data_IF_169727426998
#
_entry.id   IF_169727426998
#
_cell.length_a   1.000
_cell.length_b   1.000
_cell.length_c   1.000
_cell.angle_alpha   90.00
_cell.angle_beta   90.00
_cell.angle_gamma   90.00
#
_symmetry.space_group_name_H-M   'P 1'
#
loop_
_entity.id
_entity.type
_entity.pdbx_description
1 polymer ?
#
# COMPACT_ATOMS: atom_id res chain seq x y z
N UNK A 1 7.14 7.69 2.99
CA UNK A 1 7.85 6.53 1.60
C UNK A 1 7.02 7.46 0.60
N UNK A 2 5.59 7.30 0.42
CA UNK A 2 4.74 8.25 -0.18
C UNK A 2 4.47 9.59 0.39
N UNK A 3 4.78 10.34 -0.66
CA UNK A 3 4.49 11.33 0.08
C UNK A 3 3.27 12.27 -0.05
N UNK A 4 2.68 11.86 -1.17
CA UNK A 4 1.33 11.97 -1.90
C UNK A 4 0.28 11.21 -1.58
N UNK A 5 -0.57 11.89 -1.55
CA UNK A 5 -2.20 11.04 -2.01
C UNK A 5 -2.54 10.32 -3.58
N UNK A 6 -1.43 9.50 -3.61
CA UNK A 6 -1.31 8.49 -4.93
C UNK A 6 -1.76 6.98 -4.50
N UNK A 7 -1.44 6.65 -3.01
CA UNK A 7 -2.33 5.11 -3.05
C UNK A 7 -3.30 5.30 -1.80
N UNK A 8 -3.73 3.90 -1.53
CA UNK A 8 -4.50 3.98 -0.20
C UNK A 8 -3.57 2.49 0.18
N UNK A 9 -3.37 2.51 1.59
CA UNK A 9 -3.28 0.78 2.15
C UNK A 9 -4.57 -0.05 2.04
N UNK A 10 -4.38 -1.15 1.22
CA UNK A 10 -5.83 -1.91 1.68
C UNK A 10 -4.73 -3.11 2.08
N UNK A 11 -5.92 -4.29 2.16
CA UNK A 11 -5.74 -6.00 2.67
C UNK A 11 -5.48 -6.06 4.48
N UNK A 12 -4.56 -7.16 4.71
CA UNK A 12 -4.43 -7.49 5.89
C UNK A 12 -3.79 -6.57 6.94
N UNK A 13 -2.34 -5.72 6.01
CA UNK A 13 -2.18 -4.61 6.98
C UNK A 13 -2.41 -3.79 6.87
N UNK A 14 -3.79 -2.86 6.27
CA UNK A 14 -4.40 -2.02 6.63
C UNK A 14 -5.09 -2.03 8.00
N UNK A 15 -5.57 -3.05 7.89
CA UNK A 15 -6.33 -4.04 8.87
C UNK A 15 -5.87 -4.24 10.55
N UNK A 16 -4.82 -4.68 10.18
CA UNK A 16 -3.98 -4.58 11.61
C UNK A 16 -3.19 -3.35 12.36
N UNK A 17 -3.09 -2.10 11.15
CA UNK A 17 -2.32 -1.39 11.48
C UNK A 17 -3.52 -0.16 12.09
N UNK A 18 -4.50 -0.19 11.67
CA UNK A 18 -5.77 1.01 11.58
C UNK A 18 -7.11 0.60 12.36
N UNK A 19 -7.06 -0.94 12.36
CA UNK A 19 -8.72 -1.25 13.15
C UNK A 19 -8.29 -2.39 14.47
N UNK A 20 -7.61 -3.18 13.76
CA UNK A 20 -7.12 -4.52 15.21
C UNK A 20 -6.05 -3.82 15.73
N UNK A 21 -5.96 -4.41 17.13
CA UNK A 21 -4.70 -3.77 17.65
C UNK A 21 -3.18 -5.22 17.51
N UNK A 22 -2.82 -5.07 16.03
CA UNK A 22 -1.75 -6.12 15.77
C UNK A 22 -1.86 -7.07 16.20
N UNK A 23 -2.86 -7.84 16.07
CA UNK A 23 -2.81 -9.31 16.30
C UNK A 23 -1.99 -10.52 15.47
N UNK A 24 -1.58 -9.78 14.54
CA UNK A 24 -0.39 -10.77 13.69
C UNK A 24 0.52 -9.65 13.31
N UNK A 25 1.79 -9.55 13.02
CA UNK A 25 2.72 -9.12 11.90
C UNK A 25 2.28 -9.08 10.46
N UNK A 26 2.00 -7.98 9.42
CA UNK A 26 1.28 -8.31 8.39
C UNK A 26 3.07 -7.87 7.42
N UNK A 27 3.58 -7.97 6.79
CA UNK A 27 4.74 -7.40 6.28
C UNK A 27 4.64 -7.00 4.62
N UNK A 28 3.79 -8.04 3.89
CA UNK A 28 3.46 -7.43 2.60
C UNK A 28 2.29 -5.92 2.51
N UNK A 29 2.70 -4.94 1.78
CA UNK A 29 1.72 -3.65 1.67
C UNK A 29 1.72 -3.76 0.30
N UNK A 30 -0.10 -3.82 0.74
CA UNK A 30 -1.05 -4.05 -0.67
C UNK A 30 -1.29 -2.45 -0.74
N UNK A 31 -1.32 -2.01 -2.11
CA UNK A 31 -1.96 -0.26 -2.20
C UNK A 31 -2.85 -0.83 -2.97
N UNK A 32 -3.76 0.18 -3.18
CA UNK A 32 -4.51 0.71 -4.73
C UNK A 32 -4.20 2.19 -5.01
N UNK A 33 -4.64 2.68 -6.20
CA UNK A 33 -4.85 3.31 -6.93
C UNK A 33 -6.25 3.60 -6.95
N UNK A 34 -6.60 4.94 -5.65
CA UNK A 34 -8.52 5.20 -5.66
C UNK A 34 -8.75 5.83 -6.84
N UNK A 35 -7.40 6.94 -7.77
CA UNK A 35 -8.43 7.67 -8.58
C UNK A 35 -8.69 6.67 -10.20
N UNK A 36 -10.24 6.58 -10.29
CA UNK A 36 -10.48 5.44 -10.79
C UNK A 36 -10.95 6.69 -12.50
N UNK A 37 -10.82 7.73 -12.49
CA UNK A 37 -11.35 8.57 -13.70
C UNK A 37 -10.10 9.01 -14.89
N UNK A 38 -8.72 8.61 -14.17
CA UNK A 38 -7.65 8.91 -15.30
C UNK A 38 -7.57 6.95 -15.71
N UNK A 39 -7.60 7.67 -17.39
CA UNK A 39 -7.40 6.34 -18.26
C UNK A 39 -6.43 5.39 -17.81
N UNK A 40 -6.19 4.43 -18.54
CA UNK A 40 -5.30 3.00 -17.99
C UNK A 40 -4.10 3.47 -17.94
N UNK A 41 -3.25 3.70 -19.53
CA UNK A 41 -2.34 4.42 -19.48
C UNK A 41 -1.54 5.50 -18.84
N UNK A 42 -2.50 6.31 -18.58
CA UNK A 42 -1.82 7.15 -17.48
C UNK A 42 -1.72 7.05 -16.33
N UNK A 43 -3.24 6.29 -15.65
CA UNK A 43 -2.92 5.35 -14.66
C UNK A 43 -1.63 4.62 -14.05
N UNK A 44 -1.02 3.91 -15.29
CA UNK A 44 -0.06 2.78 -14.88
C UNK A 44 1.00 3.61 -15.09
N UNK A 45 1.29 4.78 -15.67
CA UNK A 45 2.27 6.21 -15.59
C UNK A 45 2.71 6.74 -14.53
N UNK A 46 1.60 6.95 -13.56
CA UNK A 46 1.97 7.64 -12.57
C UNK A 46 1.87 6.61 -11.56
N UNK A 47 1.25 5.33 -11.07
CA UNK A 47 1.71 4.57 -10.49
C UNK A 47 3.40 4.50 -10.72
N UNK A 48 3.85 3.70 -11.76
CA UNK A 48 5.53 3.28 -11.94
C UNK A 48 6.33 4.45 -11.59
N UNK A 49 5.70 5.66 -11.67
CA UNK A 49 6.58 6.69 -11.45
C UNK A 49 6.42 7.18 -9.91
N UNK A 50 5.21 7.18 -9.29
CA UNK A 50 4.99 7.24 -7.75
C UNK A 50 5.79 5.59 -6.83
N UNK A 51 6.02 4.55 -7.72
CA UNK A 51 6.80 3.31 -7.23
C UNK A 51 8.31 3.71 -7.08
N UNK A 52 8.89 4.37 -8.77
CA UNK A 52 10.11 4.39 -8.67
C UNK A 52 10.46 5.32 -7.69
N UNK A 53 9.95 6.96 -7.67
CA UNK A 53 10.42 7.66 -6.95
C UNK A 53 10.23 7.08 -5.51
N UNK A 54 9.20 6.08 -4.79
CA UNK A 54 9.50 5.75 -3.33
C UNK A 54 10.88 4.38 -3.57
N UNK A 55 11.29 4.05 -3.98
CA UNK A 55 12.05 3.48 -4.27
C UNK A 55 13.48 4.03 -3.58
N UNK A 56 13.57 5.26 -4.70
CA UNK A 56 14.78 5.93 -5.24
C UNK A 56 14.70 6.67 -3.66
N UNK A 57 13.73 6.92 -2.88
CA UNK A 57 13.79 7.67 -1.48
C UNK A 57 13.96 6.27 -0.47
N UNK A 58 13.85 5.05 -0.21
CA UNK A 58 14.25 4.02 0.40
C UNK A 58 15.86 3.54 0.20
N UNK A 59 16.28 3.71 -1.26
CA UNK A 59 17.78 3.58 -1.90
C UNK A 59 18.46 4.61 -0.50
N UNK A 60 18.27 6.03 -0.61
CA UNK A 60 18.90 7.30 -0.54
C UNK A 60 19.00 6.73 1.44
N UNK A 61 17.79 5.68 2.17
CA UNK A 61 18.04 5.41 3.21
C UNK A 61 18.31 4.41 3.89
N UNK A 62 19.30 3.54 2.76
CA UNK A 62 20.13 2.58 3.09
C UNK A 62 19.36 1.04 2.96
N UNK A 63 18.21 1.32 2.21
CA UNK A 63 17.90 0.03 2.00
C UNK A 63 17.93 -0.36 0.67
N UNK A 64 17.67 -1.20 0.24
CA UNK A 64 17.79 -2.04 -1.46
C UNK A 64 16.68 -2.18 -1.50
N UNK A 65 16.47 -1.78 -2.90
CA UNK A 65 15.46 -1.79 -3.81
C UNK A 65 15.46 -2.76 -4.79
N UNK A 66 14.44 -3.54 -5.21
CA UNK A 66 14.70 -4.11 -6.53
C UNK A 66 12.60 -4.25 -7.11
N UNK A 67 12.57 -3.80 -8.11
CA UNK A 67 11.82 -3.58 -9.25
C UNK A 67 11.58 -4.54 -10.22
N UNK A 68 10.65 -5.43 -9.83
CA UNK A 68 10.29 -6.68 -11.75
C UNK A 68 9.50 -5.74 -12.16
N UNK A 69 10.02 -6.14 -13.19
CA UNK A 69 9.00 -5.64 -14.30
C UNK A 69 7.53 -6.06 -14.32
N UNK A 70 6.18 -5.43 -14.64
CA UNK A 70 5.63 -5.30 -13.51
C UNK A 70 4.77 -6.41 -15.29
N UNK A 71 3.82 -7.06 -14.37
CA UNK A 71 3.37 -8.29 -15.24
C UNK A 71 1.98 -7.92 -15.00
N UNK A 72 1.07 -8.42 -15.90
CA UNK A 72 -0.43 -8.04 -16.60
C UNK A 72 -1.18 -7.43 -15.52
N UNK A 73 -1.24 -6.30 -14.87
CA UNK A 73 -2.27 -6.01 -13.92
C UNK A 73 -1.54 -5.14 -12.31
N UNK A 74 -0.52 -5.72 -11.72
CA UNK A 74 0.30 -4.92 -10.41
C UNK A 74 1.83 -4.33 -11.39
N UNK A 75 2.39 -3.39 -9.88
CA UNK A 75 3.59 -2.94 -9.67
C UNK A 75 3.68 -3.76 -8.31
N UNK A 76 5.30 -3.98 -8.44
CA UNK A 76 5.73 -4.27 -7.37
C UNK A 76 6.89 -3.88 -7.06
N UNK A 77 7.33 -3.66 -5.50
CA UNK A 77 8.47 -3.03 -5.17
C UNK A 77 8.94 -3.83 -3.98
N UNK A 78 10.01 -4.64 -4.12
CA UNK A 78 10.96 -5.43 -3.07
C UNK A 78 11.53 -4.78 -2.33
N UNK A 79 11.61 -4.22 -1.12
CA UNK A 79 12.85 -3.62 -0.58
C UNK A 79 12.73 -4.24 0.83
N UNK A 80 14.19 -4.50 0.43
CA UNK A 80 14.93 -5.28 1.89
C UNK A 80 15.95 -4.38 2.72
N UNK A 81 16.45 -5.13 4.46
CA UNK A 81 17.85 -4.90 4.74
C UNK A 81 18.11 -5.39 5.25
N UNK A 82 19.14 -5.87 5.27
CA UNK A 82 19.56 -7.24 6.07
C UNK A 82 19.02 -8.66 5.57
N UNK A 83 18.81 -9.36 6.37
CA UNK A 83 17.75 -10.65 6.44
C UNK A 83 15.99 -10.46 5.97
N UNK A 84 15.85 -8.83 6.22
CA UNK A 84 14.11 -8.92 6.38
C UNK A 84 14.30 -8.12 4.86
N UNK A 85 12.63 -9.13 4.19
CA UNK A 85 12.40 -8.06 3.00
C UNK A 85 10.79 -7.59 3.43
N UNK A 86 10.41 -6.84 2.70
CA UNK A 86 9.01 -6.17 2.70
C UNK A 86 8.64 -5.94 1.44
N UNK A 87 7.27 -6.82 0.80
CA UNK A 87 7.01 -7.05 -0.79
C UNK A 87 6.00 -5.39 -0.24
N UNK A 88 6.07 -4.72 -1.62
CA UNK A 88 4.71 -3.60 -1.53
C UNK A 88 4.32 -3.73 -3.21
N UNK A 89 3.09 -4.09 -2.88
CA UNK A 89 2.10 -4.36 -4.59
C UNK A 89 1.51 -3.14 -4.55
N UNK A 90 1.05 -2.52 -5.92
CA UNK A 90 0.47 -1.75 -6.48
C UNK A 90 -0.68 -2.55 -7.45
N UNK A 91 -2.16 -2.84 -7.21
CA UNK A 91 -2.92 -3.66 -8.32
C UNK A 91 -3.90 -1.96 -9.10
N UNK A 92 -3.54 -2.36 -10.25
CA UNK A 92 -4.23 -1.08 -11.40
C UNK A 92 -5.20 -1.93 -11.94
N UNK A 93 -6.19 -3.16 -12.03
CA UNK A 93 -6.43 -4.06 -12.58
C UNK A 93 -7.81 -3.51 -12.04
N UNK A 94 -8.29 -3.33 -10.73
CA UNK A 94 -9.18 -2.70 -10.01
C UNK A 94 -9.41 -1.23 -9.24
N UNK A 95 -9.32 -0.23 -10.12
CA UNK A 95 -9.17 1.21 -9.29
C UNK A 95 -10.71 1.38 -8.57
N UNK A 96 -10.51 2.58 -8.02
CA UNK A 96 -11.31 2.89 -7.26
C UNK A 96 -11.56 2.41 -5.92
N UNK A 97 -12.51 2.65 -5.44
CA UNK A 97 -12.84 2.08 -4.13
C UNK A 97 -14.21 2.33 -3.66
N UNK A 98 -14.90 0.89 -2.97
CA UNK A 98 -16.77 1.23 -3.02
C UNK A 98 -16.89 2.44 -1.92
N UNK A 99 -15.97 2.27 -1.13
CA UNK A 99 -16.59 3.28 0.22
C UNK A 99 -14.80 4.41 0.00
N UNK A 100 -15.35 5.99 0.46
CA UNK A 100 -14.31 6.71 0.60
C UNK A 100 -13.10 6.14 1.00
N UNK A 101 -12.06 6.76 0.66
CA UNK A 101 -10.82 6.22 1.44
C UNK A 101 -10.88 7.48 2.64
N UNK A 102 -10.14 6.78 3.58
CA UNK A 102 -10.32 7.44 5.17
C UNK A 102 -8.91 7.52 5.36
N UNK A 103 -8.58 9.11 6.27
CA UNK A 103 -7.38 9.05 7.12
C UNK A 103 -7.78 8.13 8.19
N UNK A 104 -6.99 7.51 8.76
CA UNK A 104 -6.78 6.87 10.01
C UNK A 104 -5.76 7.09 10.80
N UNK A 105 -5.36 7.17 12.07
CA UNK A 105 -4.26 6.89 12.80
C UNK A 105 -3.75 5.52 13.36
N UNK A 106 -2.96 5.05 13.35
CA UNK A 106 -2.33 4.27 13.81
C UNK A 106 -3.41 3.36 14.96
N UNK A 107 -3.10 1.77 15.38
CA UNK A 107 -3.45 1.21 16.71
C UNK A 107 -2.59 1.55 18.06
N UNK A 108 -3.07 1.78 19.30
CA UNK A 108 -1.68 1.77 20.07
C UNK A 108 -0.77 0.71 19.93
N UNK A 109 -1.30 -0.72 19.78
CA UNK A 109 -0.15 -1.48 19.61
C UNK A 109 0.58 -0.96 18.09
N UNK A 110 0.05 -1.26 17.08
CA UNK A 110 0.94 -0.08 16.42
C UNK A 110 1.84 0.95 16.19
N UNK A 111 1.21 1.96 17.12
CA UNK A 111 1.90 2.88 17.61
C UNK A 111 3.43 2.63 18.68
N UNK A 112 3.08 1.39 19.46
CA UNK A 112 4.35 1.23 19.92
C UNK A 112 5.53 0.34 19.63
N UNK A 113 4.80 -0.02 18.16
CA UNK A 113 6.09 -1.38 17.69
C UNK A 113 6.94 -0.53 16.78
N UNK A 114 6.16 0.62 15.96
CA UNK A 114 6.00 1.52 14.85
C UNK A 114 6.23 3.21 15.13
N UNK A 115 7.24 3.37 14.87
CA UNK A 115 7.98 5.08 15.31
C UNK A 115 6.95 6.05 14.37
N UNK A 116 6.23 5.92 13.14
CA UNK A 116 6.04 6.72 11.91
C UNK A 116 5.31 5.58 10.68
N UNK A 117 3.79 6.00 10.85
CA UNK A 117 3.29 5.05 9.60
C UNK A 117 3.49 5.80 8.11
N UNK A 118 4.21 5.47 7.33
CA UNK A 118 4.39 5.75 5.69
C UNK A 118 3.08 5.81 5.21
N UNK A 119 2.35 5.74 5.45
CA UNK A 119 0.65 5.94 5.08
C UNK A 119 -0.57 7.15 5.75
N UNK A 120 -0.99 7.63 5.50
CA UNK A 120 -2.36 8.27 5.83
C UNK A 120 -3.16 7.88 5.79
N UNK A 121 -3.47 7.05 4.21
CA UNK A 121 -5.02 6.76 3.91
C UNK A 121 -5.12 5.48 3.77
N UNK A 122 -6.21 5.21 4.49
CA UNK A 122 -6.58 3.70 4.33
C UNK A 122 -7.81 3.22 3.59
N UNK A 123 -8.27 2.08 2.61
CA UNK A 123 -9.42 1.60 2.25
C UNK A 123 -10.31 1.59 3.08
N UNK A 124 -11.21 2.09 2.87
CA UNK A 124 -11.98 2.13 3.71
C UNK A 124 -12.77 0.73 3.83
N UNK A 125 -12.42 -0.20 5.27
CA UNK A 125 -13.17 -1.54 5.35
C UNK A 125 -14.48 -1.35 5.73
N UNK A 126 -15.37 -1.79 5.43
CA UNK A 126 -16.53 -2.30 6.36
C UNK A 126 -16.52 -3.84 6.60
N UNK A 127 -16.61 -4.51 7.74
CA UNK A 127 -17.07 -5.48 7.81
C UNK A 127 -17.71 -6.69 7.49
N UNK A 128 -18.61 -5.80 6.37
CA UNK A 128 -19.68 -6.50 5.87
C UNK A 128 -19.22 -6.52 4.39
N UNK A 129 -18.28 -6.02 4.16
CA UNK A 129 -17.87 -5.98 2.41
C UNK A 129 -16.73 -6.86 2.23
N UNK A 130 -16.41 -7.88 2.88
CA UNK A 130 -15.18 -9.01 2.84
C UNK A 130 -15.97 -10.32 2.10
N UNK A 131 -17.43 -10.29 1.96
CA UNK A 131 -17.86 -11.43 1.23
C UNK A 131 -18.24 -11.27 -0.17
N UNK A 132 -17.73 -9.71 -0.54
CA UNK A 132 -18.73 -9.67 -1.93
C UNK A 132 -17.53 -9.71 -2.77
N UNK A 133 -16.46 -9.82 -2.42
CA UNK A 133 -15.30 -9.95 -3.93
C UNK A 133 -14.38 -11.62 -3.80
N UNK A 134 -15.65 -12.21 -3.52
CA UNK A 134 -15.20 -14.05 -3.83
C UNK A 134 -16.39 -14.42 -4.91
N UNK A 135 -16.01 -13.93 -6.08
CA UNK A 135 -17.45 -14.91 -6.69
C UNK A 135 -16.61 -15.05 -8.04
#
# INVERSE_FOLDING_TARGET
MFVDDTFALKGGTAINLFVRDMPRLSVDLDLIFPDHTLARDQALVRINDAIRQAAERLNKRGFQTHMPVANAGETKLLVRRGRTEVKIEANFVMRGTVQPVGRASLTSAATARFTRCCFRRCATFDRTTKATFKA
#
